data_IF_061832841011
#
_entry.id   IF_061832841011
#
_cell.length_a   1.000
_cell.length_b   1.000
_cell.length_c   1.000
_cell.angle_alpha   90.00
_cell.angle_beta   90.00
_cell.angle_gamma   90.00
#
_symmetry.space_group_name_H-M   'P 1'
#
loop_
_entity.id
_entity.type
_entity.pdbx_description
1 polymer ?
#
# COMPACT_ATOMS: atom_id res chain seq x y z
N UNK A 1 -20.44 23.14 11.84
CA UNK A 1 -19.21 22.76 12.87
C UNK A 1 -19.89 21.70 13.71
N UNK A 2 -19.66 20.10 13.47
CA UNK A 2 -19.97 19.50 14.67
C UNK A 2 -19.24 19.92 15.82
N UNK A 3 -19.52 19.78 16.70
CA UNK A 3 -18.75 20.02 18.32
C UNK A 3 -17.93 18.10 18.56
N UNK A 4 -16.54 18.38 18.55
CA UNK A 4 -15.38 17.03 18.80
C UNK A 4 -16.40 16.47 19.92
N UNK A 5 -17.36 16.77 20.67
CA UNK A 5 -17.54 15.73 21.66
C UNK A 5 -18.85 15.21 21.35
N UNK A 6 -20.10 16.13 20.61
CA UNK A 6 -20.89 15.59 20.31
C UNK A 6 -20.74 14.37 19.39
N UNK A 7 -19.42 14.07 18.48
CA UNK A 7 -19.28 13.20 17.73
C UNK A 7 -18.82 11.87 18.26
N UNK A 8 -18.75 12.04 19.87
CA UNK A 8 -18.21 10.75 20.31
C UNK A 8 -19.37 10.52 21.63
N UNK A 9 -20.63 11.22 21.21
CA UNK A 9 -21.82 10.71 21.97
C UNK A 9 -22.71 9.39 21.82
N UNK A 10 -21.89 8.71 20.36
CA UNK A 10 -22.71 7.45 20.44
C UNK A 10 -21.34 6.59 21.01
N UNK A 11 -22.12 5.58 21.38
CA UNK A 11 -21.27 4.27 21.77
C UNK A 11 -20.17 3.53 20.70
N UNK A 12 -20.81 3.66 19.34
CA UNK A 12 -20.00 3.37 18.03
C UNK A 12 -19.03 3.95 18.24
N UNK A 13 -19.31 5.50 18.00
CA UNK A 13 -17.74 6.29 17.91
C UNK A 13 -17.29 6.48 19.11
N UNK A 14 -17.41 6.44 20.06
CA UNK A 14 -16.84 6.03 21.82
C UNK A 14 -15.71 5.23 21.61
N UNK A 15 -15.60 3.93 21.09
CA UNK A 15 -15.29 3.03 20.94
C UNK A 15 -14.36 2.48 19.68
N UNK A 16 -14.61 3.26 18.69
CA UNK A 16 -14.12 3.36 17.38
C UNK A 16 -12.74 4.38 17.64
N UNK A 17 -12.95 5.64 19.26
CA UNK A 17 -12.22 6.22 19.07
C UNK A 17 -11.14 5.80 19.87
N UNK A 18 -11.66 4.71 21.21
CA UNK A 18 -11.26 4.01 22.19
C UNK A 18 -10.26 3.32 22.00
N UNK A 19 -10.22 2.52 20.43
CA UNK A 19 -9.77 1.42 19.73
C UNK A 19 -8.37 2.33 19.17
N UNK A 20 -8.67 3.28 18.54
CA UNK A 20 -7.28 4.08 17.98
C UNK A 20 -6.89 4.70 19.02
N UNK A 21 -7.57 5.00 20.18
CA UNK A 21 -6.17 5.23 21.33
C UNK A 21 -5.63 4.17 21.90
N UNK A 22 -5.74 3.34 21.79
CA UNK A 22 -4.98 1.93 22.20
C UNK A 22 -4.15 1.84 21.20
N UNK A 23 -4.35 1.15 19.41
CA UNK A 23 -3.41 1.70 18.85
C UNK A 23 -2.11 2.78 18.88
N UNK A 24 -2.39 3.82 19.42
CA UNK A 24 -1.66 5.04 19.21
C UNK A 24 -0.48 4.59 20.61
N UNK A 25 -0.74 3.88 21.34
CA UNK A 25 -0.39 3.89 22.96
C UNK A 25 0.28 2.07 22.40
N UNK A 26 -0.06 1.62 21.40
CA UNK A 26 0.92 0.49 21.24
C UNK A 26 2.30 0.81 19.84
N UNK A 27 1.72 1.79 18.94
CA UNK A 27 2.74 1.99 18.06
C UNK A 27 3.56 2.72 19.06
N UNK A 28 3.50 3.66 20.22
CA UNK A 28 4.41 3.91 20.77
C UNK A 28 5.39 3.02 22.03
N UNK A 29 4.90 2.20 22.04
CA UNK A 29 5.90 1.36 23.08
C UNK A 29 6.69 0.16 21.68
N UNK A 30 5.75 0.21 20.66
CA UNK A 30 7.10 -0.21 19.18
C UNK A 30 7.74 0.64 19.13
N UNK A 31 7.90 1.91 19.21
CA UNK A 31 8.67 2.75 18.76
C UNK A 31 10.13 2.70 19.80
N UNK A 32 9.22 2.41 20.98
CA UNK A 32 10.36 2.64 22.61
C UNK A 32 11.28 1.37 22.32
N UNK A 33 10.92 0.41 21.73
CA UNK A 33 11.66 -0.76 21.10
C UNK A 33 12.50 -0.81 19.77
N UNK A 34 12.76 0.19 19.30
CA UNK A 34 13.53 0.78 18.05
C UNK A 34 12.71 -0.14 17.14
N UNK A 35 11.66 0.04 16.57
CA UNK A 35 10.87 -0.13 15.71
C UNK A 35 10.34 0.69 14.72
N UNK A 36 10.69 1.01 13.31
CA UNK A 36 10.29 2.21 12.89
C UNK A 36 8.68 1.24 12.53
N UNK A 37 8.15 3.17 12.46
CA UNK A 37 6.68 2.69 12.47
C UNK A 37 5.61 2.62 11.59
N UNK A 38 6.57 3.04 10.26
CA UNK A 38 6.24 2.56 8.95
C UNK A 38 5.76 0.85 9.33
N UNK A 39 7.11 0.44 9.32
CA UNK A 39 6.66 -1.16 9.54
C UNK A 39 6.20 -1.82 10.21
N UNK A 40 5.85 -1.16 11.42
CA UNK A 40 4.41 -1.53 12.53
C UNK A 40 3.31 -1.27 11.96
N UNK A 41 3.12 -0.50 11.18
CA UNK A 41 1.98 -0.05 10.67
C UNK A 41 1.56 -0.57 9.32
N UNK A 42 2.12 -1.25 8.27
CA UNK A 42 2.01 -1.78 7.45
C UNK A 42 2.01 -3.29 7.76
N UNK A 43 2.55 -3.73 9.08
CA UNK A 43 2.44 -5.20 9.47
C UNK A 43 0.93 -4.85 9.92
N UNK A 44 0.15 -4.18 10.92
CA UNK A 44 -0.96 -3.99 10.89
C UNK A 44 -2.10 -4.07 9.88
N UNK A 45 -1.80 -3.05 9.53
CA UNK A 45 -2.76 -2.91 7.90
C UNK A 45 -2.63 -4.29 7.33
N UNK A 46 -1.56 -5.05 7.20
CA UNK A 46 -1.65 -6.09 6.39
C UNK A 46 -2.53 -7.72 7.18
N UNK A 47 -2.24 -7.17 8.88
CA UNK A 47 -3.36 -8.09 9.63
C UNK A 47 -4.76 -7.78 9.99
N UNK A 48 -5.34 -6.03 9.31
CA UNK A 48 -6.18 -5.99 9.18
C UNK A 48 -6.55 -5.54 10.70
N UNK A 49 -5.63 -5.11 11.86
CA UNK A 49 -5.67 -4.63 12.81
C UNK A 49 -6.10 -3.13 12.98
N UNK A 50 -5.67 -2.62 12.41
CA UNK A 50 -5.79 -1.52 11.70
C UNK A 50 -6.51 -0.65 10.36
N UNK A 51 -6.87 0.14 10.12
CA UNK A 51 -7.66 0.70 9.05
C UNK A 51 -6.99 1.95 8.46
N UNK A 52 -6.69 2.05 6.92
CA UNK A 52 -6.27 3.14 6.49
C UNK A 52 -6.05 4.87 7.07
N UNK A 53 -7.72 5.01 7.03
CA UNK A 53 -7.85 6.41 7.74
C UNK A 53 -7.21 6.62 9.34
N UNK A 54 -6.63 5.79 10.11
CA UNK A 54 -5.51 5.76 11.35
C UNK A 54 -4.37 5.84 10.97
N UNK A 55 -4.00 5.68 9.70
CA UNK A 55 -2.28 6.27 9.82
C UNK A 55 -1.69 7.22 9.86
N UNK A 56 -2.73 8.02 9.05
CA UNK A 56 -2.01 9.38 9.26
C UNK A 56 -2.39 10.18 10.47
N UNK A 57 -3.63 9.87 11.67
CA UNK A 57 -3.73 10.77 12.20
C UNK A 57 -2.72 9.72 13.44
N UNK A 58 -2.20 8.44 13.12
CA UNK A 58 -0.49 7.92 14.31
C UNK A 58 0.07 8.53 13.80
N UNK A 59 0.53 8.41 12.73
CA UNK A 59 1.65 9.57 12.03
C UNK A 59 1.63 10.85 13.12
N UNK A 60 0.66 11.46 13.29
CA UNK A 60 0.60 12.96 13.40
C UNK A 60 0.97 12.86 15.39
N UNK A 61 -0.67 11.85 15.46
CA UNK A 61 0.42 11.72 17.21
C UNK A 61 1.76 11.02 17.18
N UNK A 62 2.45 10.61 16.78
CA UNK A 62 3.67 9.66 17.48
C UNK A 62 4.49 10.41 16.76
N UNK A 63 4.78 10.36 15.28
CA UNK A 63 5.95 10.87 15.34
C UNK A 63 6.36 12.52 14.88
N UNK A 64 5.07 13.47 14.82
CA UNK A 64 5.11 14.54 15.00
C UNK A 64 4.91 15.25 16.42
N UNK A 65 4.15 14.63 17.20
CA UNK A 65 3.58 15.22 18.42
C UNK A 65 4.19 14.80 19.48
N UNK A 66 4.56 13.15 19.57
CA UNK A 66 4.99 12.63 20.97
C UNK A 66 6.48 13.06 20.96
N UNK A 67 7.16 12.12 19.37
CA UNK A 67 8.78 12.35 19.39
C UNK A 67 9.47 13.26 18.63
N UNK A 68 8.23 14.07 18.06
CA UNK A 68 9.03 15.12 17.45
C UNK A 68 10.29 15.10 16.81
N UNK A 69 9.78 14.30 15.49
CA UNK A 69 10.96 14.04 14.36
C UNK A 69 10.46 15.22 13.97
N UNK A 70 11.79 15.66 12.83
CA UNK A 70 12.02 16.64 11.97
C UNK A 70 11.71 16.00 10.95
N UNK A 71 11.23 17.03 10.05
CA UNK A 71 10.69 17.15 8.55
C UNK A 71 10.62 17.83 7.43
N UNK A 72 10.39 17.50 6.25
CA UNK A 72 10.01 18.19 5.30
C UNK A 72 9.17 17.38 4.04
N UNK A 73 8.20 18.68 3.37
CA UNK A 73 7.11 18.57 2.17
C UNK A 73 7.84 18.32 1.30
N UNK A 74 8.30 17.37 0.58
CA UNK A 74 9.23 16.92 -0.85
C UNK A 74 7.63 17.07 -1.84
N UNK A 75 7.98 17.50 -3.43
CA UNK A 75 7.43 17.38 -4.23
C UNK A 75 8.22 16.40 -5.32
N UNK A 76 7.71 15.19 -6.00
CA UNK A 76 8.17 14.40 -6.28
C UNK A 76 9.20 15.03 -7.89
N UNK A 77 10.57 15.25 -7.92
CA UNK A 77 10.82 16.31 -9.40
C UNK A 77 10.47 15.25 -10.78
N UNK A 78 10.93 13.62 -10.44
CA UNK A 78 10.82 13.15 -11.59
C UNK A 78 10.30 11.90 -11.29
N UNK A 79 10.00 10.90 -12.29
CA UNK A 79 9.32 9.47 -11.35
C UNK A 79 10.25 8.40 -11.22
N UNK A 80 10.19 8.02 -10.17
CA UNK A 80 11.10 6.89 -9.40
C UNK A 80 10.24 5.54 -9.67
N UNK A 81 10.65 4.55 -10.47
CA UNK A 81 10.58 3.59 -10.39
C UNK A 81 11.52 1.89 -9.68
N UNK A 82 12.72 2.85 -9.73
CA UNK A 82 13.77 2.04 -9.32
C UNK A 82 14.40 2.31 -7.66
N UNK A 83 13.84 1.36 -6.74
CA UNK A 83 13.68 1.71 -5.23
C UNK A 83 14.94 0.97 -5.01
N UNK A 84 15.77 -0.14 -5.26
CA UNK A 84 16.87 -0.70 -5.18
C UNK A 84 17.94 0.35 -4.08
N UNK A 85 18.56 1.01 -5.06
CA UNK A 85 19.86 1.42 -4.31
C UNK A 85 19.44 2.74 -3.78
N UNK A 86 17.96 3.16 -3.59
CA UNK A 86 17.85 4.16 -2.45
C UNK A 86 17.31 3.40 -1.26
N UNK A 87 16.80 1.79 -1.10
CA UNK A 87 17.03 0.94 -0.19
C UNK A 87 18.49 0.50 0.18
N UNK A 88 19.09 0.40 -0.36
CA UNK A 88 20.27 -0.25 -0.27
C UNK A 88 21.71 0.64 0.95
N UNK A 89 21.26 1.72 0.47
CA UNK A 89 21.67 3.23 0.85
C UNK A 89 21.24 3.45 2.36
N UNK A 90 19.87 3.89 1.87
CA UNK A 90 19.36 4.31 3.37
C UNK A 90 19.14 3.07 4.48
N UNK A 91 19.05 1.49 3.97
CA UNK A 91 18.96 0.21 5.24
C UNK A 91 20.74 0.74 6.24
N UNK A 92 21.53 1.15 5.46
CA UNK A 92 23.35 1.82 6.09
C UNK A 92 22.92 3.23 7.38
N UNK A 93 22.14 3.78 7.12
CA UNK A 93 21.67 4.78 7.86
C UNK A 93 21.10 4.57 9.58
N UNK A 94 21.96 3.59 10.04
CA UNK A 94 21.25 2.99 11.53
C UNK A 94 21.33 4.15 12.64
N UNK A 95 21.78 5.31 12.66
CA UNK A 95 22.08 6.11 13.57
C UNK A 95 20.21 7.23 13.38
N UNK A 96 19.73 7.23 12.13
CA UNK A 96 18.71 7.68 11.33
C UNK A 96 17.52 6.93 11.77
N UNK A 97 16.20 7.18 12.36
CA UNK A 97 15.34 6.15 11.90
C UNK A 97 14.27 7.65 11.09
N UNK A 98 13.51 6.90 9.61
CA UNK A 98 12.90 8.17 9.08
C UNK A 98 11.64 7.25 8.48
N UNK A 99 10.84 7.70 8.35
CA UNK A 99 9.26 7.59 7.78
C UNK A 99 9.21 8.47 6.58
N UNK A 100 8.37 7.91 5.42
CA UNK A 100 8.22 8.88 4.17
C UNK A 100 6.69 7.92 4.38
N UNK A 101 5.80 9.62 4.23
CA UNK A 101 4.35 9.22 3.98
C UNK A 101 4.07 9.84 2.31
N UNK A 102 4.09 9.14 1.21
CA UNK A 102 3.86 8.77 0.33
C UNK A 102 2.24 9.27 -0.22
N UNK A 103 1.84 10.66 -0.80
CA UNK A 103 0.51 10.29 -1.53
C UNK A 103 0.23 10.50 -3.08
N UNK A 104 -0.15 8.88 -3.64
CA UNK A 104 -0.45 8.14 -4.96
C UNK A 104 -1.38 9.91 -5.89
N UNK A 105 -0.96 10.02 -7.00
CA UNK A 105 -2.46 10.58 -7.56
C UNK A 105 -4.21 9.78 -7.81
N UNK A 106 -3.83 8.96 -7.34
CA UNK A 106 -5.34 8.35 -6.80
C UNK A 106 -5.54 8.87 -5.51
N UNK A 107 -4.79 9.91 -4.29
CA UNK A 107 -5.06 9.68 -3.01
C UNK A 107 -4.69 9.26 -1.91
N UNK A 108 -4.49 7.73 -2.70
CA UNK A 108 -4.04 6.52 -1.38
C UNK A 108 -2.61 7.27 -0.81
N UNK A 109 -2.52 7.36 0.61
CA UNK A 109 -1.28 7.02 1.38
C UNK A 109 -0.55 5.97 1.33
N UNK A 110 0.51 6.01 1.31
CA UNK A 110 1.71 5.12 1.68
C UNK A 110 2.50 5.38 2.73
N UNK A 111 3.06 4.75 3.79
CA UNK A 111 3.71 4.75 4.97
C UNK A 111 4.98 3.95 4.38
N UNK A 112 5.92 4.62 3.95
CA UNK A 112 7.34 4.23 3.81
C UNK A 112 8.72 4.07 4.58
N UNK A 113 9.24 2.81 5.46
CA UNK A 113 10.23 2.97 5.97
C UNK A 113 11.44 2.73 4.81
N UNK A 114 12.12 3.82 4.23
CA UNK A 114 13.08 4.03 2.83
C UNK A 114 13.83 2.61 3.04
N UNK A 115 14.15 1.99 4.36
CA UNK A 115 15.00 0.90 4.12
C UNK A 115 14.70 -0.16 4.40
N UNK A 116 13.30 -0.49 3.81
CA UNK A 116 12.23 -1.85 3.67
C UNK A 116 11.85 -2.05 2.24
N UNK A 117 12.42 -2.19 1.23
CA UNK A 117 12.07 -2.64 0.01
C UNK A 117 10.48 -2.63 -0.26
N UNK A 118 10.38 -3.91 0.56
CA UNK A 118 8.72 -4.62 0.45
C UNK A 118 7.86 -2.73 0.41
N UNK A 119 8.14 -1.99 1.12
CA UNK A 119 7.16 -0.97 1.44
C UNK A 119 7.40 0.03 0.06
N UNK A 120 8.55 -0.07 -0.52
CA UNK A 120 8.68 0.87 -1.61
C UNK A 120 8.30 0.31 -2.92
N UNK A 121 8.09 -1.44 -2.96
CA UNK A 121 7.38 -1.99 -3.89
C UNK A 121 5.98 -1.99 -3.78
N UNK A 122 5.41 -1.91 -2.60
CA UNK A 122 3.83 -1.29 -2.35
C UNK A 122 3.34 0.25 -3.60
N UNK A 123 4.23 0.58 -2.83
CA UNK A 123 3.95 2.17 -3.81
C UNK A 123 4.18 1.88 -5.41
N UNK A 124 4.97 0.67 -6.12
CA UNK A 124 5.13 0.59 -7.30
C UNK A 124 6.11 1.88 -8.31
N UNK A 125 5.46 3.16 -8.14
CA UNK A 125 5.89 3.64 -8.93
C UNK A 125 5.51 5.22 -8.14
N UNK A 126 6.90 6.21 -7.78
CA UNK A 126 6.45 7.47 -7.26
C UNK A 126 6.13 8.30 -8.42
N UNK A 127 5.37 9.23 -8.82
CA UNK A 127 5.11 9.90 -9.65
C UNK A 127 5.31 11.25 -9.35
N UNK A 128 5.36 12.24 -10.83
CA UNK A 128 5.79 13.46 -10.73
C UNK A 128 5.26 14.38 -10.11
N UNK A 129 5.40 15.29 -9.72
CA UNK A 129 4.32 16.45 -8.89
C UNK A 129 3.82 15.47 -7.70
N UNK A 130 4.00 14.48 -6.91
CA UNK A 130 3.44 14.07 -6.10
C UNK A 130 3.66 14.10 -4.76
N UNK A 131 3.33 14.96 -3.73
CA UNK A 131 3.70 14.99 -1.93
C UNK A 131 4.57 13.70 -1.70
N UNK A 132 5.44 13.87 -1.49
CA UNK A 132 5.48 13.37 -0.02
C UNK A 132 6.39 14.05 1.12
N UNK A 133 5.62 13.49 2.19
CA UNK A 133 6.76 14.48 3.73
C UNK A 133 7.94 13.25 4.21
N UNK A 134 8.87 13.42 4.32
CA UNK A 134 9.84 12.46 4.92
C UNK A 134 10.41 13.11 6.42
N UNK A 135 10.18 12.09 7.27
CA UNK A 135 10.17 12.71 8.77
C UNK A 135 11.44 11.81 8.60
N UNK A 136 12.42 12.61 9.91
CA UNK A 136 13.69 12.35 10.14
C UNK A 136 13.77 12.69 11.73
N UNK A 137 14.57 11.38 12.79
CA UNK A 137 15.18 11.34 13.52
C UNK A 137 16.32 10.53 14.12
N UNK A 138 17.20 11.70 14.71
CA UNK A 138 18.39 10.99 15.04
C UNK A 138 18.29 10.06 16.27
N UNK A 139 18.90 9.13 16.36
CA UNK A 139 18.35 8.29 17.48
C UNK A 139 19.25 8.57 19.20
N UNK A 140 20.06 9.18 18.78
CA UNK A 140 21.12 9.03 20.17
C UNK A 140 20.64 10.24 21.02
N UNK A 141 21.15 11.52 20.02
CA UNK A 141 20.46 12.95 21.26
C UNK A 141 19.59 13.51 19.95
N UNK A 142 19.04 14.83 20.33
CA UNK A 142 18.55 15.68 19.84
C UNK A 142 19.35 16.53 18.87
N UNK A 143 19.38 16.05 17.68
CA UNK A 143 20.05 16.72 16.52
C UNK A 143 19.64 17.07 14.99
N UNK A 144 18.66 17.97 15.19
CA UNK A 144 18.07 19.05 14.22
C UNK A 144 18.62 19.44 12.86
N UNK A 145 20.24 19.41 12.86
CA UNK A 145 20.57 19.42 11.57
C UNK A 145 21.25 18.21 10.97
N UNK A 146 21.64 17.45 11.82
CA UNK A 146 21.54 15.71 11.27
C UNK A 146 20.17 15.16 10.57
N UNK A 147 19.03 15.30 11.28
CA UNK A 147 18.04 15.03 10.97
C UNK A 147 17.73 15.65 9.16
N UNK A 148 17.87 17.06 9.22
CA UNK A 148 17.59 17.76 7.67
C UNK A 148 18.62 17.42 7.38
N UNK A 149 19.66 17.17 7.48
CA UNK A 149 20.84 16.53 6.81
C UNK A 149 20.35 14.60 5.80
N UNK A 150 19.75 14.33 6.67
CA UNK A 150 18.98 12.93 6.22
C UNK A 150 18.06 12.71 5.32
N UNK A 151 17.18 14.09 5.70
CA UNK A 151 16.04 15.16 4.81
C UNK A 151 16.24 15.00 3.45
N UNK A 152 17.69 15.92 3.41
CA UNK A 152 17.93 16.60 2.10
C UNK A 152 18.47 15.57 1.20
N UNK A 153 19.35 14.58 1.89
CA UNK A 153 19.81 13.41 1.28
C UNK A 153 19.10 12.16 0.61
N UNK A 154 17.92 12.15 1.32
CA UNK A 154 17.13 11.56 0.57
C UNK A 154 16.20 12.00 -0.67
N UNK A 155 15.68 13.28 -0.31
CA UNK A 155 15.22 13.82 -1.30
C UNK A 155 16.46 14.46 -2.62
N UNK A 156 17.56 14.19 -2.35
CA UNK A 156 18.52 13.82 -4.03
C UNK A 156 18.46 13.21 -4.55
N UNK A 157 18.39 11.71 -3.80
CA UNK A 157 18.71 10.24 -4.09
C UNK A 157 16.89 10.19 -4.78
N UNK A 158 16.15 10.68 -4.54
CA UNK A 158 14.94 10.60 -4.98
C UNK A 158 14.64 11.52 -6.12
N UNK A 159 15.28 12.73 -6.30
CA UNK A 159 15.46 13.42 -7.39
C UNK A 159 16.64 12.80 -8.48
N UNK A 160 17.31 11.59 -8.25
CA UNK A 160 17.93 10.56 -8.91
C UNK A 160 19.47 11.58 -9.15
N UNK A 161 20.04 12.10 -7.68
CA UNK A 161 21.25 12.51 -8.19
C UNK A 161 21.91 11.77 -6.91
N UNK A 162 23.33 11.46 -7.63
CA UNK A 162 24.34 10.38 -6.62
C UNK A 162 24.50 11.34 -5.05
N UNK A 163 24.61 10.61 -4.09
CA UNK A 163 24.95 11.34 -3.11
C UNK A 163 25.98 10.57 -2.50
N UNK A 164 26.84 11.79 -1.45
CA UNK A 164 27.89 11.03 -0.72
C UNK A 164 27.53 10.48 0.73
N UNK A 165 28.20 9.54 1.16
CA UNK A 165 27.22 9.04 2.67
C UNK A 165 27.73 9.80 3.55
N UNK A 166 27.11 10.57 5.43
CA UNK A 166 27.35 11.03 5.75
C UNK A 166 27.78 9.83 6.39
N UNK A 167 28.88 9.93 7.81
CA UNK A 167 29.09 8.97 7.92
C UNK A 167 28.43 8.74 9.48
N UNK A 168 28.26 9.94 10.04
CA UNK A 168 27.21 10.46 11.46
C UNK A 168 25.87 9.45 11.07
N UNK A 169 25.59 9.29 9.63
CA UNK A 169 24.02 8.56 9.80
C UNK A 169 24.13 7.12 10.05
N UNK A 170 25.78 6.93 10.53
CA UNK A 170 26.03 5.28 10.76
C UNK A 170 26.41 5.12 12.13
N UNK A 171 25.66 4.64 12.81
CA UNK A 171 25.85 3.79 14.19
C UNK A 171 25.83 1.79 14.54
N UNK A 172 26.55 1.66 14.78
CA UNK A 172 26.57 -0.44 14.63
C UNK A 172 26.22 -0.56 16.22
N UNK A 173 26.26 0.42 17.05
CA UNK A 173 25.30 0.51 18.42
C UNK A 173 23.86 0.48 18.52
N UNK A 174 23.43 1.08 17.22
CA UNK A 174 22.01 1.31 17.33
C UNK A 174 21.49 -0.19 16.24
N UNK A 175 20.61 -0.86 16.73
CA UNK A 175 20.09 -2.28 15.95
C UNK A 175 18.40 -1.88 16.16
N UNK A 176 17.90 -1.37 14.69
CA UNK A 176 16.84 -1.52 14.63
C UNK A 176 15.84 -2.68 14.66
N UNK A 177 15.20 -2.94 15.20
CA UNK A 177 13.81 -4.38 15.07
C UNK A 177 13.03 -4.25 13.87
N UNK A 178 12.90 -5.24 13.24
CA UNK A 178 11.58 -5.40 12.61
C UNK A 178 10.22 -6.14 13.40
N UNK A 179 9.68 -5.79 13.49
CA UNK A 179 8.71 -5.72 14.04
C UNK A 179 8.24 -7.42 13.68
N UNK A 180 7.30 -8.00 14.58
CA UNK A 180 6.94 -9.44 13.77
C UNK A 180 6.01 -9.29 13.28
N UNK A 181 6.00 -10.49 11.94
CA UNK A 181 5.12 -10.30 11.26
C UNK A 181 3.95 -11.16 11.97
N UNK A 182 2.68 -10.11 11.95
CA UNK A 182 1.82 -10.45 12.52
C UNK A 182 1.06 -11.82 12.03
N UNK A 183 0.71 -12.65 12.24
CA UNK A 183 0.09 -13.86 11.32
C UNK A 183 -1.14 -13.29 11.21
N UNK A 184 -1.99 -13.28 10.16
CA UNK A 184 -3.74 -12.54 10.27
C UNK A 184 -4.35 -13.38 11.66
N UNK A 185 -4.91 -12.59 12.34
CA UNK A 185 -6.19 -13.55 13.04
C UNK A 185 -6.76 -14.23 12.13
N UNK A 186 -6.83 -15.57 12.44
CA UNK A 186 -7.66 -16.37 11.78
C UNK A 186 -8.90 -15.99 12.94
N UNK A 187 -9.81 -15.21 12.10
CA UNK A 187 -11.30 -15.00 12.84
C UNK A 187 -12.15 -16.24 13.14
N UNK A 188 -12.29 -16.44 14.29
CA UNK A 188 -13.01 -17.65 14.99
C UNK A 188 -14.31 -18.12 13.67
N UNK A 189 -14.19 -19.36 13.33
CA UNK A 189 -14.84 -19.76 12.28
C UNK A 189 -16.18 -19.70 12.94
N UNK A 190 -16.94 -18.21 12.29
CA UNK A 190 -18.21 -17.87 12.33
C UNK A 190 -18.58 -18.71 11.12
N UNK A 191 -19.55 -20.16 11.19
CA UNK A 191 -20.35 -20.63 10.29
C UNK A 191 -20.49 -19.90 8.67
N UNK A 192 -19.92 -20.53 7.66
CA UNK A 192 -20.18 -20.46 6.48
C UNK A 192 -19.68 -19.28 5.51
N UNK A 193 -18.79 -18.23 6.06
CA UNK A 193 -18.13 -17.47 4.93
C UNK A 193 -16.85 -17.78 4.60
N UNK A 194 -16.55 -18.13 2.82
CA UNK A 194 -15.10 -18.14 2.79
C UNK A 194 -14.57 -17.00 3.25
N UNK A 195 -12.79 -17.09 3.34
CA UNK A 195 -12.08 -15.38 3.23
C UNK A 195 -11.85 -14.90 2.13
N UNK A 196 -12.24 -13.32 2.16
CA UNK A 196 -12.47 -12.75 1.00
C UNK A 196 -11.67 -11.63 1.22
N UNK A 197 -10.47 -11.13 0.08
CA UNK A 197 -10.11 -10.00 0.08
C UNK A 197 -10.45 -8.92 0.16
N UNK A 198 -9.94 -7.39 0.18
CA UNK A 198 -10.58 -6.39 -0.23
C UNK A 198 -11.00 -6.05 -1.53
N UNK A 199 -11.91 -5.11 -1.83
CA UNK A 199 -12.25 -4.73 -3.35
C UNK A 199 -11.10 -3.82 -3.49
N UNK A 200 -10.57 -4.56 -4.54
CA UNK A 200 -9.00 -3.75 -5.49
C UNK A 200 -10.10 -3.11 -6.64
N UNK A 201 -9.12 -1.67 -6.77
CA UNK A 201 -10.38 -1.13 -7.94
C UNK A 201 -9.22 -1.31 -9.30
N UNK A 202 -9.48 -1.56 -10.32
CA UNK A 202 -8.87 -1.18 -11.68
C UNK A 202 -9.73 -0.31 -12.47
N UNK A 203 -8.89 0.46 -12.53
CA UNK A 203 -9.62 2.12 -13.56
C UNK A 203 -8.88 1.11 -15.28
N UNK A 204 -10.26 1.51 -15.92
CA UNK A 204 -10.29 1.34 -17.12
C UNK A 204 -9.22 2.33 -18.35
N UNK A 205 -8.04 1.67 -18.55
CA UNK A 205 -7.19 2.96 -19.49
C UNK A 205 -7.39 3.05 -21.21
N UNK A 206 -8.23 2.10 -21.53
CA UNK A 206 -8.93 2.03 -22.65
C UNK A 206 -10.50 3.07 -23.16
N UNK A 207 -10.11 3.33 -24.46
CA UNK A 207 -11.33 4.48 -24.77
C UNK A 207 -13.09 3.43 -24.54
N UNK A 208 -12.61 2.63 -24.61
CA UNK A 208 -13.77 2.31 -24.18
C UNK A 208 -13.65 0.27 -23.55
N UNK A 209 -14.20 -0.20 -22.88
CA UNK A 209 -14.02 -1.53 -22.08
C UNK A 209 -14.41 -2.48 -23.39
N UNK A 210 -13.91 -2.83 -24.07
CA UNK A 210 -14.81 -4.01 -25.83
C UNK A 210 -14.50 -5.20 -25.19
N UNK A 211 -14.93 -5.83 -26.05
CA UNK A 211 -15.01 -7.35 -26.28
C UNK A 211 -13.93 -8.10 -26.20
N UNK A 212 -12.77 -7.45 -26.84
CA UNK A 212 -11.45 -7.89 -26.30
C UNK A 212 -10.97 -7.81 -24.78
N UNK A 213 -11.56 -7.17 -24.18
CA UNK A 213 -11.24 -7.02 -22.44
C UNK A 213 -11.92 -7.73 -21.67
N UNK A 214 -13.10 -7.95 -22.17
CA UNK A 214 -13.93 -9.26 -21.54
C UNK A 214 -13.14 -10.49 -21.83
N UNK A 215 -13.13 -10.54 -22.81
CA UNK A 215 -12.05 -12.13 -22.79
C UNK A 215 -10.57 -12.23 -22.33
N UNK A 216 -10.05 -11.22 -22.43
CA UNK A 216 -8.55 -11.07 -21.48
C UNK A 216 -8.79 -11.35 -20.32
N UNK A 217 -9.93 -10.62 -19.60
CA UNK A 217 -9.82 -10.65 -17.98
C UNK A 217 -10.69 -12.35 -18.14
N UNK A 218 -11.78 -13.21 -18.88
CA UNK A 218 -11.94 -14.32 -18.60
C UNK A 218 -11.01 -15.03 -18.52
N UNK A 219 -10.06 -15.05 -19.42
CA UNK A 219 -8.68 -15.79 -19.48
C UNK A 219 -7.92 -15.47 -18.12
N UNK A 220 -7.84 -14.66 -17.71
CA UNK A 220 -6.57 -14.25 -16.82
C UNK A 220 -7.65 -14.64 -15.70
N UNK A 221 -9.17 -14.51 -15.17
CA UNK A 221 -9.59 -15.31 -13.97
C UNK A 221 -9.48 -16.87 -13.99
N UNK A 222 -9.80 -17.41 -15.54
CA UNK A 222 -9.25 -19.22 -15.52
C UNK A 222 -8.07 -19.37 -15.03
N UNK A 223 -7.07 -18.75 -15.84
CA UNK A 223 -5.69 -19.00 -15.60
C UNK A 223 -5.37 -19.23 -13.96
N UNK A 224 -6.10 -17.87 -13.34
CA UNK A 224 -6.10 -18.20 -11.57
C UNK A 224 -6.42 -18.58 -10.95
N UNK A 225 -7.88 -19.22 -11.30
CA UNK A 225 -8.54 -20.48 -10.96
C UNK A 225 -8.18 -21.50 -11.12
N UNK A 226 -7.81 -21.55 -12.05
CA UNK A 226 -6.90 -23.22 -12.50
C UNK A 226 -5.55 -23.27 -11.62
N UNK A 227 -4.77 -22.58 -11.52
CA UNK A 227 -3.55 -22.57 -10.53
C UNK A 227 -3.80 -22.58 -8.82
N UNK A 228 -5.27 -21.75 -8.59
CA UNK A 228 -5.36 -22.10 -7.00
C UNK A 228 -6.49 -22.16 -6.99
N UNK A 229 -7.10 -24.02 -7.55
CA UNK A 229 -8.46 -24.67 -6.68
C UNK A 229 -8.88 -24.58 -5.99
N UNK A 230 -10.09 -23.83 -5.63
CA UNK A 230 -10.90 -23.24 -4.35
C UNK A 230 -10.92 -21.59 -4.00
N UNK A 231 -9.98 -21.18 -5.07
CA UNK A 231 -10.27 -19.69 -5.16
C UNK A 231 -11.41 -19.38 -5.91
N UNK A 232 -12.20 -18.45 -5.81
CA UNK A 232 -13.48 -17.45 -6.72
C UNK A 232 -12.92 -16.19 -6.83
N UNK A 233 -13.34 -15.53 -8.27
CA UNK A 233 -12.99 -13.91 -8.41
C UNK A 233 -14.57 -13.62 -8.44
N UNK A 234 -14.70 -12.67 -7.77
CA UNK A 234 -15.44 -11.79 -7.53
C UNK A 234 -15.30 -10.63 -8.39
N UNK A 235 -16.62 -10.06 -9.38
CA UNK A 235 -16.22 -8.73 -10.30
C UNK A 235 -17.58 -7.64 -10.18
N UNK A 236 -16.83 -6.35 -9.61
CA UNK A 236 -17.66 -5.28 -9.04
C UNK A 236 -17.76 -4.74 -10.02
N UNK A 237 -18.85 -3.69 -10.86
CA UNK A 237 -19.14 -2.52 -11.39
C UNK A 237 -20.79 -1.81 -11.04
N UNK A 238 -20.23 -0.31 -10.98
CA UNK A 238 -21.28 0.24 -10.35
C UNK A 238 -21.81 0.08 -9.21
N UNK A 239 -20.56 -0.56 -8.07
CA UNK A 239 -21.36 -1.50 -6.63
C UNK A 239 -22.07 -2.57 -6.50
N UNK A 240 -22.17 -3.11 -7.79
CA UNK A 240 -22.91 -3.96 -7.90
C UNK A 240 -22.14 -5.30 -8.36
N UNK A 241 -22.35 -6.62 -7.92
CA UNK A 241 -21.85 -7.82 -8.24
C UNK A 241 -22.14 -8.02 -10.05
N UNK A 242 -21.55 -8.64 -10.88
CA UNK A 242 -21.31 -8.78 -11.98
C UNK A 242 -21.30 -10.14 -12.02
N UNK A 243 -22.80 -10.74 -12.52
CA UNK A 243 -23.02 -12.00 -12.68
C UNK A 243 -22.55 -12.85 -14.00
N UNK A 244 -22.45 -12.10 -14.67
CA UNK A 244 -21.55 -12.26 -16.28
C UNK A 244 -20.98 -11.09 -16.82
N UNK A 245 -19.74 -11.52 -16.84
CA UNK A 245 -18.86 -10.74 -17.52
C UNK A 245 -18.82 -10.20 -18.21
N UNK A 246 -19.62 -10.69 -19.13
CA UNK A 246 -19.83 -10.23 -20.77
C UNK A 246 -20.92 -9.04 -20.70
N UNK A 247 -21.59 -8.44 -19.38
CA UNK A 247 -22.30 -7.98 -19.34
C UNK A 247 -21.57 -6.55 -19.19
N UNK A 248 -19.75 -6.41 -19.17
CA UNK A 248 -19.29 -5.46 -18.61
C UNK A 248 -19.37 -4.44 -20.36
N UNK A 249 -19.58 -5.47 -21.59
CA UNK A 249 -18.96 -4.88 -22.90
C UNK A 249 -20.62 -4.27 -23.52
N UNK A 250 -21.35 -4.10 -22.82
CA UNK A 250 -22.75 -3.28 -23.34
C UNK A 250 -22.28 -2.12 -23.72
N UNK A 251 -22.96 -1.84 -24.47
CA UNK A 251 -22.50 -0.10 -25.41
C UNK A 251 -22.59 0.68 -23.93
N UNK A 252 -21.43 1.59 -23.81
CA UNK A 252 -21.40 2.69 -22.84
C UNK A 252 -21.69 2.01 -21.22
N UNK A 253 -21.91 1.04 -21.01
CA UNK A 253 -22.00 0.45 -19.66
C UNK A 253 -20.63 0.58 -18.89
N UNK A 254 -19.02 0.71 -19.53
CA UNK A 254 -17.63 1.08 -18.94
C UNK A 254 -16.79 1.85 -20.30
N UNK A 255 -16.76 2.96 -19.39
CA UNK A 255 -15.93 4.17 -20.17
C UNK A 255 -14.81 3.96 -19.62
N UNK A 256 -13.54 4.61 -21.02
CA UNK A 256 -12.32 5.34 -20.00
C UNK A 256 -12.54 6.21 -18.20
N UNK A 257 -11.24 5.65 -17.66
CA UNK A 257 -11.19 6.78 -16.37
C UNK A 257 -12.53 5.55 -15.33
N UNK A 258 -13.54 4.96 -16.14
CA UNK A 258 -14.51 4.05 -14.66
C UNK A 258 -13.88 2.89 -14.14
N UNK A 259 -14.02 3.08 -12.63
CA UNK A 259 -13.23 1.28 -11.93
C UNK A 259 -14.42 0.61 -11.68
N UNK A 260 -13.42 -0.67 -12.62
CA UNK A 260 -14.05 -2.36 -12.52
C UNK A 260 -13.08 -2.98 -11.03
N UNK A 261 -14.31 -2.94 -10.24
CA UNK A 261 -13.72 -3.65 -8.91
C UNK A 261 -13.57 -5.17 -8.78
N UNK A 262 -12.86 -5.86 -7.73
CA UNK A 262 -12.42 -7.40 -7.98
C UNK A 262 -12.48 -7.72 -6.04
N UNK A 263 -12.72 -8.61 -5.95
CA UNK A 263 -12.28 -9.54 -4.63
C UNK A 263 -11.93 -10.97 -5.24
N UNK A 264 -11.28 -12.09 -4.42
CA UNK A 264 -10.66 -13.03 -4.43
C UNK A 264 -11.43 -13.77 -3.15
N UNK A 265 -12.25 -14.55 -2.90
CA UNK A 265 -12.48 -15.69 -2.11
C UNK A 265 -11.82 -16.71 -2.10
N UNK A 266 -11.88 -17.10 -0.80
CA UNK A 266 -10.91 -18.67 -0.82
C UNK A 266 -10.20 -18.89 0.39
N UNK A 267 -9.85 -20.62 0.35
CA UNK A 267 -9.31 -20.45 1.89
C UNK A 267 -7.54 -20.99 2.09
N UNK A 268 -7.03 -20.59 0.59
CA UNK A 268 -5.94 -20.32 0.72
C UNK A 268 -5.28 -18.87 -0.18
N UNK A 269 -5.81 -17.80 -0.24
CA UNK A 269 -5.60 -16.84 -1.14
C UNK A 269 -4.43 -16.57 -1.35
N UNK A 270 -3.83 -16.61 -2.66
CA UNK A 270 -2.23 -16.19 -3.23
C UNK A 270 -2.33 -15.39 -4.68
N UNK A 271 -0.83 -14.72 -4.69
CA UNK A 271 -1.23 -14.42 -6.16
C UNK A 271 -1.93 -12.94 -6.56
N UNK A 272 -2.89 -12.62 -5.74
CA UNK A 272 -3.61 -11.49 -5.53
C UNK A 272 -3.24 -10.18 -6.16
N UNK A 273 -2.25 -9.97 -5.88
CA UNK A 273 -1.21 -8.59 -6.47
C UNK A 273 -0.74 -8.86 -8.21
N UNK A 274 -0.63 -10.38 -8.36
CA UNK A 274 -0.12 -10.27 -9.77
C UNK A 274 -1.42 -10.37 -10.75
N UNK A 275 -2.82 -10.79 -9.62
CA UNK A 275 -4.19 -10.92 -10.39
C UNK A 275 -4.08 -9.53 -10.72
N UNK A 276 -4.52 -8.79 -9.85
CA UNK A 276 -4.60 -7.05 -9.80
C UNK A 276 -3.63 -6.66 -11.00
N UNK A 277 -2.35 -6.73 -11.42
CA UNK A 277 -1.64 -6.54 -12.33
C UNK A 277 -2.17 -6.62 -13.87
N UNK A 278 -2.18 -8.10 -14.02
CA UNK A 278 -3.28 -8.55 -15.31
C UNK A 278 -4.05 -8.01 -15.55
N UNK A 279 -5.58 -7.70 -14.32
CA UNK A 279 -6.32 -7.18 -14.69
C UNK A 279 -6.16 -5.50 -15.16
N UNK A 280 -5.63 -5.50 -14.62
CA UNK A 280 -4.87 -3.58 -15.20
C UNK A 280 -4.55 -3.61 -16.47
N UNK A 281 -3.80 -4.69 -17.24
CA UNK A 281 -3.19 -5.05 -18.43
C UNK A 281 -4.15 -5.35 -19.07
N UNK A 282 -5.27 -6.19 -18.67
CA UNK A 282 -6.64 -6.60 -19.41
C UNK A 282 -7.67 -5.46 -19.81
N UNK A 283 -7.36 -4.39 -19.01
CA UNK A 283 -8.09 -3.33 -19.27
C UNK A 283 -7.59 -1.88 -19.90
N UNK A 284 -6.58 -2.14 -20.09
CA UNK A 284 -5.31 -1.52 -21.29
C UNK A 284 -5.41 -1.97 -22.59
N UNK A 285 -4.83 -0.71 -23.34
CA UNK A 285 -4.85 -1.81 -24.52
C UNK A 285 -3.59 -2.65 -24.89
N UNK A 286 -3.09 -3.29 -23.63
CA UNK A 286 -2.34 -4.51 -23.80
C UNK A 286 -3.12 -5.79 -23.60
N UNK A 287 -4.42 -5.77 -23.72
CA UNK A 287 -5.20 -6.78 -23.26
C UNK A 287 -5.10 -7.87 -24.50
N UNK A 288 -4.61 -7.58 -25.74
CA UNK A 288 -4.34 -8.55 -26.58
C UNK A 288 -3.24 -9.71 -26.20
N UNK A 289 -2.17 -9.82 -25.19
CA UNK A 289 -1.10 -10.16 -24.98
C UNK A 289 -1.94 -11.33 -24.57
N UNK A 290 -3.44 -11.10 -23.61
CA UNK A 290 -3.86 -12.46 -23.42
C UNK A 290 -4.57 -13.21 -24.11
N UNK A 291 -4.88 -12.73 -25.44
CA UNK A 291 -5.91 -13.45 -26.46
C UNK A 291 -4.74 -14.20 -26.90
N UNK A 292 -3.84 -14.32 -27.40
CA UNK A 292 -2.43 -15.12 -27.92
C UNK A 292 -2.21 -16.43 -27.58
N UNK A 293 -3.59 -16.89 -27.46
CA UNK A 293 -3.24 -18.78 -27.32
C UNK A 293 -4.49 -19.98 -28.18
N UNK A 294 -3.87 -20.60 -28.37
CA UNK A 294 -4.96 -21.71 -28.80
C UNK A 294 -6.23 -22.03 -28.25
N UNK A 295 -7.33 -23.06 -28.83
CA UNK A 295 -8.55 -22.67 -28.69
C UNK A 295 -7.98 -23.63 -27.62
N UNK A 296 -9.17 -24.13 -26.23
CA UNK A 296 -9.17 -24.69 -25.25
C UNK A 296 -7.47 -24.87 -24.20
N UNK A 297 -6.99 -23.68 -24.40
CA UNK A 297 -6.05 -23.58 -23.62
C UNK A 297 -5.79 -22.75 -22.72
N UNK A 298 -5.51 -22.97 -21.34
CA UNK A 298 -5.24 -21.97 -20.10
C UNK A 298 -3.89 -21.41 -20.36
N UNK A 299 -4.20 -19.98 -19.95
CA UNK A 299 -2.98 -19.48 -19.43
C UNK A 299 -2.05 -19.45 -18.33
N UNK A 300 -0.54 -19.68 -18.48
CA UNK A 300 -0.16 -19.94 -17.65
C UNK A 300 1.04 -18.64 -16.72
N UNK A 301 -0.33 -17.92 -16.58
CA UNK A 301 0.05 -16.68 -16.20
C UNK A 301 0.86 -16.56 -14.46
N UNK A 302 0.20 -17.84 -13.80
CA UNK A 302 0.08 -17.94 -12.35
C UNK A 302 1.31 -18.95 -11.81
#
# INVERSE_FOLDING_TARGET
MESTYLTLASKSNFNKALRHFYKVTDAVDDIEMNKNLADVINEELDANEISEDQMLPIVGAVIRDKYGYSYDSYNIAEPVTEFQKIADETMRWSAIDIVCVYYNPGGQVFLINPKNIEHWERARELHCDQLMVIYAKFLKEENRKLEKAAINTLEEMLAGRDVFINRSFIDHTIIQRKPVKKEKKQEEPGKGAANITPKYAIEVSNELFHNGNVEAWKKIVESYTTTYPGSKVYIYHGGELVNDINSLFKWGKVKHGDSIFFQVAGDNIKGVSKLQKYFYEGASPRFEQFLKIGVGQVLRLF
#
